data_IF_997831326797
#
_entry.id   IF_997831326797
#
_cell.length_a   1.000
_cell.length_b   1.000
_cell.length_c   1.000
_cell.angle_alpha   90.00
_cell.angle_beta   90.00
_cell.angle_gamma   90.00
#
_symmetry.space_group_name_H-M   'P 1'
#
loop_
_entity.id
_entity.type
_entity.pdbx_description
1 polymer ?
#
# COMPACT_ATOMS: atom_id res chain seq x y z
N UNK A 1 23.95 4.14 6.06
CA UNK A 1 23.48 4.43 5.21
C UNK A 1 24.43 3.26 4.26
N UNK A 2 23.59 2.53 3.47
CA UNK A 2 24.16 0.90 3.43
C UNK A 2 25.06 1.17 2.00
N UNK A 3 25.77 0.25 2.06
CA UNK A 3 27.35 0.15 1.35
C UNK A 3 26.92 -0.02 -0.48
N UNK A 4 25.87 0.40 -0.72
CA UNK A 4 25.30 0.51 -1.95
C UNK A 4 26.53 1.80 -2.98
N UNK A 5 26.87 1.20 -4.29
CA UNK A 5 27.12 2.31 -4.69
C UNK A 5 26.33 3.31 -5.41
N UNK A 6 26.92 4.65 -6.38
CA UNK A 6 26.09 5.63 -6.61
C UNK A 6 24.95 4.83 -7.97
N UNK A 7 25.25 3.67 -8.67
CA UNK A 7 24.67 3.16 -9.61
C UNK A 7 23.86 2.16 -9.21
N UNK A 8 23.85 1.91 -7.83
CA UNK A 8 23.15 0.95 -7.47
C UNK A 8 22.13 1.78 -6.60
N UNK A 9 22.32 2.80 -6.20
CA UNK A 9 21.12 4.05 -5.14
C UNK A 9 20.19 4.05 -6.54
N UNK A 10 20.77 4.65 -7.87
CA UNK A 10 20.10 5.18 -8.65
C UNK A 10 18.66 4.21 -9.14
N UNK A 11 19.84 3.17 -9.49
CA UNK A 11 18.93 1.91 -9.87
C UNK A 11 17.54 1.56 -9.25
N UNK A 12 17.88 1.32 -7.76
CA UNK A 12 17.13 1.06 -6.67
C UNK A 12 15.93 2.26 -6.69
N UNK A 13 16.43 3.16 -6.74
CA UNK A 13 14.78 4.57 -6.71
C UNK A 13 14.26 4.36 -7.94
N UNK A 14 14.69 4.66 -9.15
CA UNK A 14 14.07 3.56 -10.44
C UNK A 14 13.33 2.95 -10.43
N UNK A 15 13.82 1.45 -9.44
CA UNK A 15 12.64 0.19 -9.21
C UNK A 15 11.82 0.19 -8.25
N UNK A 16 12.19 1.05 -7.23
CA UNK A 16 11.00 1.17 -6.25
C UNK A 16 9.56 2.34 -7.22
N UNK A 17 9.78 3.04 -7.96
CA UNK A 17 9.10 3.81 -8.61
C UNK A 17 8.63 3.48 -9.91
N UNK A 18 9.43 2.18 -10.38
CA UNK A 18 8.72 1.79 -12.01
C UNK A 18 7.61 0.42 -11.76
N UNK A 19 8.17 0.01 -10.71
CA UNK A 19 8.13 -1.64 -10.11
C UNK A 19 8.60 -2.70 -11.29
N UNK A 20 9.16 -2.29 -12.38
CA UNK A 20 10.02 -2.94 -13.50
C UNK A 20 10.75 -3.12 -14.10
N UNK A 21 11.69 -3.92 -13.76
CA UNK A 21 13.79 -4.07 -13.58
C UNK A 21 14.06 -3.32 -15.28
N UNK A 22 13.02 -3.46 -16.04
CA UNK A 22 13.46 -2.96 -17.69
C UNK A 22 13.19 -1.57 -17.70
N UNK A 23 12.22 -0.88 -17.70
CA UNK A 23 11.76 0.84 -16.95
C UNK A 23 13.06 1.27 -15.82
N UNK A 24 13.24 0.55 -14.84
CA UNK A 24 14.24 0.82 -14.01
C UNK A 24 15.88 1.37 -14.57
N UNK A 25 15.92 0.04 -15.60
CA UNK A 25 17.56 0.27 -16.06
C UNK A 25 17.28 1.34 -17.44
N UNK A 26 15.90 1.47 -18.08
CA UNK A 26 16.01 2.52 -18.55
C UNK A 26 16.15 4.08 -17.90
N UNK A 27 15.73 4.16 -16.65
CA UNK A 27 15.53 5.35 -16.18
C UNK A 27 17.09 5.72 -15.24
N UNK A 28 17.45 4.25 -14.62
CA UNK A 28 18.90 4.22 -14.46
C UNK A 28 20.07 4.75 -15.42
N UNK A 29 19.60 4.62 -16.90
CA UNK A 29 20.48 4.49 -17.89
C UNK A 29 21.63 3.37 -17.45
N UNK A 30 21.18 1.90 -17.41
CA UNK A 30 22.48 1.41 -16.97
C UNK A 30 21.63 -0.05 -17.96
N UNK A 31 22.62 -0.80 -18.26
CA UNK A 31 21.89 -1.94 -19.17
C UNK A 31 21.52 -3.33 -18.72
N UNK A 32 20.67 -3.98 -19.19
CA UNK A 32 19.77 -5.01 -18.43
C UNK A 32 20.70 -5.34 -17.56
N UNK A 33 21.64 -6.57 -17.80
CA UNK A 33 22.32 -7.27 -17.60
C UNK A 33 23.47 -6.95 -16.24
N UNK A 34 23.72 -5.31 -16.17
CA UNK A 34 23.81 -4.74 -15.07
C UNK A 34 23.00 -4.75 -13.71
N UNK A 35 21.57 -4.52 -14.16
CA UNK A 35 20.17 -4.31 -13.35
C UNK A 35 20.12 -5.71 -12.91
N UNK A 36 20.08 -6.65 -13.94
CA UNK A 36 20.36 -8.48 -13.18
C UNK A 36 21.15 -8.54 -12.54
N UNK A 37 22.54 -8.00 -12.33
CA UNK A 37 23.56 -8.40 -11.10
C UNK A 37 23.64 -7.70 -10.33
N UNK A 38 22.87 -6.24 -10.08
CA UNK A 38 22.33 -5.92 -9.05
C UNK A 38 21.06 -6.62 -8.11
N UNK A 39 20.04 -7.26 -8.74
CA UNK A 39 19.31 -8.52 -8.33
C UNK A 39 19.43 -9.29 -7.69
N UNK A 40 21.12 -10.14 -8.43
CA UNK A 40 21.79 -11.13 -7.57
C UNK A 40 22.78 -10.82 -6.08
N UNK A 41 22.75 -9.49 -6.02
CA UNK A 41 23.38 -8.63 -4.58
C UNK A 41 22.58 -8.73 -3.68
N UNK A 42 22.71 -10.28 -2.71
CA UNK A 42 21.95 -9.84 -1.24
C UNK A 42 22.01 -8.65 -0.50
N UNK A 43 22.64 -7.44 -0.74
CA UNK A 43 22.99 -6.20 0.12
C UNK A 43 22.11 -5.40 -0.38
N UNK A 44 21.96 -5.70 -1.92
CA UNK A 44 20.84 -4.92 -3.04
C UNK A 44 19.20 -5.64 -2.41
N UNK A 45 19.31 -6.48 -2.75
CA UNK A 45 18.00 -7.16 -2.41
C UNK A 45 17.42 -7.04 -0.81
N UNK A 46 18.25 -6.75 -0.10
CA UNK A 46 17.62 -6.47 1.58
C UNK A 46 17.43 -5.09 1.65
N UNK A 47 18.05 -4.29 1.05
CA UNK A 47 17.85 -2.68 0.86
C UNK A 47 16.71 -2.66 0.42
N UNK A 48 16.11 -2.74 -1.07
CA UNK A 48 15.04 -2.82 -1.58
C UNK A 48 13.76 -3.76 -0.84
N UNK A 49 14.13 -5.00 -0.30
CA UNK A 49 12.84 -5.32 0.52
C UNK A 49 12.62 -4.44 1.11
N UNK A 50 13.41 -3.75 2.40
CA UNK A 50 13.30 -3.33 3.30
C UNK A 50 12.20 -1.77 3.28
N UNK A 51 13.04 -1.32 1.92
CA UNK A 51 12.13 -0.20 1.16
C UNK A 51 10.77 -0.32 1.02
N UNK A 52 10.41 -1.02 0.00
CA UNK A 52 9.02 -1.95 -0.45
C UNK A 52 8.61 -1.96 0.87
N UNK A 53 8.72 -2.68 1.81
CA UNK A 53 7.92 -2.43 2.95
C UNK A 53 7.58 -1.48 3.55
N UNK A 54 8.43 -0.23 3.81
CA UNK A 54 8.43 0.89 3.98
C UNK A 54 7.40 1.66 3.37
N UNK A 55 7.22 1.77 2.42
CA UNK A 55 6.66 1.80 0.82
C UNK A 55 5.43 1.62 1.63
N UNK A 56 4.82 0.70 1.34
CA UNK A 56 4.28 -0.41 1.47
C UNK A 56 3.15 -0.12 3.26
N UNK A 57 3.75 0.34 4.01
CA UNK A 57 3.55 0.68 5.36
C UNK A 57 2.78 2.13 5.19
N UNK A 58 3.32 2.84 4.40
CA UNK A 58 3.06 4.33 4.25
C UNK A 58 2.07 4.12 3.48
N UNK A 59 1.46 3.55 2.41
CA UNK A 59 0.06 3.77 1.54
C UNK A 59 -0.59 2.76 2.49
N UNK A 60 -0.28 2.04 3.39
CA UNK A 60 -1.47 1.15 4.14
C UNK A 60 -1.98 2.47 5.07
N UNK A 61 -1.34 3.21 5.93
CA UNK A 61 -1.53 4.39 6.51
C UNK A 61 -2.30 5.00 5.87
N UNK A 62 -2.07 5.56 5.14
CA UNK A 62 -2.56 6.64 3.84
C UNK A 62 -4.80 5.62 3.81
N UNK A 63 -4.34 4.68 3.29
CA UNK A 63 -5.61 3.52 2.88
C UNK A 63 -5.95 3.67 4.25
N UNK A 64 -6.10 3.20 5.13
CA UNK A 64 -6.44 3.73 7.03
C UNK A 64 -7.06 4.79 6.94
N UNK A 65 -6.48 5.97 6.77
CA UNK A 65 -6.78 7.29 6.86
C UNK A 65 -7.74 7.33 6.15
N UNK A 66 -7.85 7.43 4.60
CA UNK A 66 -8.70 7.40 3.94
C UNK A 66 -9.96 6.73 4.17
N UNK A 67 -9.93 5.70 5.05
CA UNK A 67 -11.36 4.75 5.01
C UNK A 67 -11.93 5.59 6.36
N UNK A 68 -11.02 5.86 7.01
CA UNK A 68 -11.78 6.42 8.48
C UNK A 68 -12.40 7.48 7.78
N UNK A 69 -11.89 8.59 7.07
CA UNK A 69 -12.43 9.68 6.23
C UNK A 69 -13.65 9.24 5.70
N UNK A 70 -13.84 7.93 5.11
CA UNK A 70 -15.02 7.82 4.59
C UNK A 70 -15.87 7.29 5.60
N UNK A 71 -15.52 6.69 6.59
CA UNK A 71 -16.45 6.07 7.69
C UNK A 71 -16.87 7.31 8.42
N UNK A 72 -16.36 8.32 8.62
CA UNK A 72 -16.58 9.60 9.37
C UNK A 72 -18.04 10.41 8.34
N UNK A 73 -17.94 10.47 7.36
CA UNK A 73 -18.55 11.08 6.30
C UNK A 73 -20.04 10.19 6.20
N UNK A 74 -19.93 9.02 6.13
CA UNK A 74 -21.02 8.16 6.38
C UNK A 74 -21.34 8.39 7.45
N UNK A 75 -20.90 8.32 8.91
CA UNK A 75 -21.55 8.81 10.19
C UNK A 75 -22.45 10.04 10.09
N UNK A 76 -21.58 10.94 9.63
CA UNK A 76 -22.24 12.25 9.55
C UNK A 76 -23.76 12.25 8.74
N UNK A 77 -23.54 11.87 7.43
CA UNK A 77 -24.67 11.20 6.37
C UNK A 77 -26.11 10.84 7.25
N UNK A 78 -25.41 9.43 8.05
CA UNK A 78 -26.55 8.77 8.90
C UNK A 78 -27.28 9.80 9.81
N UNK A 79 -26.66 10.54 10.44
CA UNK A 79 -27.34 11.64 11.91
C UNK A 79 -27.68 12.71 11.35
N UNK A 80 -27.55 13.65 9.73
CA UNK A 80 -27.78 14.60 9.63
C UNK A 80 -29.01 14.81 9.70
N UNK A 81 -30.66 15.27 9.93
CA UNK A 81 -31.73 15.12 10.18
C UNK A 81 -31.76 15.61 8.83
N UNK A 82 -31.43 16.53 8.29
CA UNK A 82 -31.64 17.58 6.87
C UNK A 82 -31.53 16.34 5.75
N UNK A 83 -30.77 15.60 5.64
CA UNK A 83 -30.71 14.52 4.86
C UNK A 83 -31.79 13.99 5.02
N UNK A 84 -32.23 13.05 3.54
CA UNK A 84 -33.41 12.38 3.09
C UNK A 84 -33.60 11.09 3.88
N UNK A 85 -34.61 10.34 4.69
CA UNK A 85 -34.53 9.04 5.25
C UNK A 85 -33.85 7.91 3.95
N UNK A 86 -33.89 8.26 3.46
CA UNK A 86 -33.32 7.22 2.20
C UNK A 86 -31.69 7.33 2.44
N UNK A 87 -31.02 8.21 2.37
CA UNK A 87 -29.76 8.35 2.83
C UNK A 87 -29.12 8.30 3.87
N UNK A 88 -30.00 8.21 4.90
CA UNK A 88 -29.40 7.72 6.04
C UNK A 88 -29.56 6.37 6.46
N UNK A 89 -30.25 5.45 5.57
CA UNK A 89 -30.85 3.99 5.77
C UNK A 89 -29.43 3.72 5.35
N UNK A 90 -29.34 4.03 3.78
CA UNK A 90 -28.42 3.70 2.93
C UNK A 90 -26.88 3.56 3.74
N UNK A 91 -26.58 4.72 4.32
CA UNK A 91 -25.38 5.08 5.03
C UNK A 91 -24.94 4.38 6.49
N UNK A 92 -26.25 3.84 7.21
CA UNK A 92 -26.50 3.06 8.44
C UNK A 92 -25.77 1.56 7.72
N UNK A 93 -26.91 1.37 6.26
CA UNK A 93 -26.52 -0.22 5.72
C UNK A 93 -25.26 -0.30 5.52
N UNK A 94 -24.81 0.34 4.88
CA UNK A 94 -22.81 0.52 4.60
C UNK A 94 -22.23 0.52 5.60
N UNK A 95 -22.49 0.78 6.73
CA UNK A 95 -21.52 1.17 7.78
C UNK A 95 -22.00 -0.32 8.31
N UNK A 96 -22.71 -1.23 8.36
CA UNK A 96 -23.23 -2.55 9.26
C UNK A 96 -22.59 -3.41 8.15
N UNK A 97 -22.72 -3.33 6.85
CA UNK A 97 -22.08 -4.05 6.09
C UNK A 97 -20.63 -4.41 6.15
N UNK A 98 -20.25 -3.26 6.39
CA UNK A 98 -18.86 -3.50 6.80
C UNK A 98 -18.35 -3.81 7.58
N UNK A 99 -19.26 -3.40 8.93
CA UNK A 99 -18.87 -3.96 10.30
C UNK A 99 -18.96 -5.91 10.22
N UNK A 100 -19.92 -6.19 9.81
CA UNK A 100 -20.20 -7.97 9.73
C UNK A 100 -18.83 -8.56 8.67
N UNK A 101 -18.86 -7.77 7.79
CA UNK A 101 -17.57 -8.50 6.88
C UNK A 101 -16.11 -8.00 7.35
N UNK A 102 -15.98 -7.39 8.51
CA UNK A 102 -14.74 -7.33 9.50
C UNK A 102 -14.57 -8.28 10.41
N UNK A 103 -15.67 -8.68 11.06
CA UNK A 103 -16.17 -9.95 11.96
C UNK A 103 -15.48 -11.27 11.58
N UNK A 104 -16.12 -11.46 9.92
CA UNK A 104 -15.81 -12.67 9.34
C UNK A 104 -14.38 -12.77 9.25
N UNK A 105 -13.66 -11.93 8.84
CA UNK A 105 -12.46 -12.06 8.66
C UNK A 105 -11.39 -12.24 9.77
N UNK A 106 -11.60 -11.32 10.86
CA UNK A 106 -11.17 -12.01 11.88
C UNK A 106 -11.30 -13.22 12.67
N UNK A 107 -12.12 -14.19 12.54
CA UNK A 107 -12.92 -15.33 12.74
C UNK A 107 -11.61 -16.45 11.77
N UNK A 108 -12.06 -15.63 10.37
CA UNK A 108 -10.95 -17.12 9.51
C UNK A 108 -9.64 -16.74 9.92
N UNK A 109 -8.89 -15.78 10.48
CA UNK A 109 -7.58 -15.53 10.52
C UNK A 109 -7.16 -16.32 11.71
N UNK A 110 -8.16 -16.61 13.10
CA UNK A 110 -7.89 -17.51 14.11
C UNK A 110 -7.19 -18.91 14.12
N UNK A 111 -7.80 -19.42 12.85
CA UNK A 111 -7.30 -20.46 12.56
C UNK A 111 -6.00 -21.00 11.70
N UNK A 112 -5.25 -20.23 11.93
CA UNK A 112 -3.52 -20.07 11.11
C UNK A 112 -2.85 -19.59 12.36
N UNK A 113 -2.87 -19.92 12.95
CA UNK A 113 -1.11 -20.15 14.33
C UNK A 113 -0.90 -20.90 14.18
#
# INVERSE_FOLDING_TARGET
MSNLNVRQKIFLRALIECGSVSQACEKANIQEHTGQKYLEDHLFLEVYQRLMRKRMREVNNQIQKASQNALNVLIEMMNDPSQSPKIRIESAEIILNFAYHSLDNEEQKGCII
#
